data_IF_497948412074
#
_entry.id   IF_497948412074
#
_cell.length_a   1.000
_cell.length_b   1.000
_cell.length_c   1.000
_cell.angle_alpha   90.00
_cell.angle_beta   90.00
_cell.angle_gamma   90.00
#
_symmetry.space_group_name_H-M   'P 1'
#
loop_
_entity.id
_entity.type
_entity.pdbx_description
1 polymer ?
#
# COMPACT_ATOMS: atom_id res chain seq x y z
N UNK A 1 -6.14 -27.59 6.65
CA UNK A 1 -4.46 -27.46 6.13
C UNK A 1 -3.35 -28.15 6.72
N UNK A 2 -2.93 -29.57 6.24
CA UNK A 2 -2.22 -30.25 6.99
C UNK A 2 -0.49 -30.15 6.86
N UNK A 3 0.24 -29.04 7.09
CA UNK A 3 1.49 -29.18 6.85
C UNK A 3 2.07 -30.73 7.18
N UNK A 4 2.23 -31.61 6.86
CA UNK A 4 3.22 -33.00 6.75
C UNK A 4 4.72 -32.73 6.96
N UNK A 5 5.18 -32.85 7.89
CA UNK A 5 6.56 -32.79 8.50
C UNK A 5 7.27 -34.01 7.39
N UNK A 6 8.23 -33.18 6.69
CA UNK A 6 9.67 -33.80 6.32
C UNK A 6 10.69 -33.27 7.10
N UNK A 7 11.04 -33.85 7.88
CA UNK A 7 12.34 -33.55 8.88
C UNK A 7 13.87 -33.86 7.72
N UNK A 8 14.43 -32.94 7.78
CA UNK A 8 15.78 -33.70 7.16
C UNK A 8 16.25 -32.25 7.09
N UNK A 9 17.08 -32.35 8.63
CA UNK A 9 18.77 -32.03 8.95
C UNK A 9 19.43 -29.99 7.85
N UNK A 10 19.18 -29.42 8.29
CA UNK A 10 19.69 -28.10 8.02
C UNK A 10 19.43 -26.83 9.26
N UNK A 11 20.44 -27.16 10.26
CA UNK A 11 20.56 -25.89 11.25
C UNK A 11 20.53 -24.55 11.03
N UNK A 12 18.88 -23.75 10.61
CA UNK A 12 19.23 -22.03 10.78
C UNK A 12 17.92 -22.17 9.57
N UNK A 13 16.63 -22.22 9.69
CA UNK A 13 15.82 -21.88 8.74
C UNK A 13 14.12 -22.63 9.69
N UNK A 14 13.63 -21.96 10.59
CA UNK A 14 12.90 -22.56 11.45
C UNK A 14 12.31 -20.69 11.22
N UNK A 15 11.76 -20.23 9.75
CA UNK A 15 10.86 -19.00 9.77
C UNK A 15 9.88 -19.77 9.49
N UNK A 16 8.80 -20.63 9.81
CA UNK A 16 7.76 -21.32 9.66
C UNK A 16 6.53 -20.43 10.24
N UNK A 17 6.00 -19.69 8.95
CA UNK A 17 4.67 -19.01 9.73
C UNK A 17 4.07 -19.10 10.00
N UNK A 18 4.73 -17.36 10.80
CA UNK A 18 4.04 -16.50 11.31
C UNK A 18 2.76 -15.77 9.62
N UNK A 19 1.71 -15.94 9.80
CA UNK A 19 0.33 -15.67 9.73
C UNK A 19 0.41 -13.75 9.59
N UNK A 20 1.61 -13.43 8.76
CA UNK A 20 1.80 -11.90 9.16
C UNK A 20 0.26 -11.31 8.84
N UNK A 21 -0.68 -10.71 9.62
CA UNK A 21 -1.49 -10.00 9.95
C UNK A 21 -1.01 -8.47 9.04
N UNK A 22 -1.32 -8.16 7.70
CA UNK A 22 -1.25 -7.48 7.00
C UNK A 22 -1.59 -6.09 7.33
N UNK A 23 -0.64 -5.30 7.95
CA UNK A 23 -0.33 -3.60 8.78
C UNK A 23 -0.96 -2.58 7.51
N UNK A 24 -2.15 -1.81 7.30
CA UNK A 24 -2.20 -1.23 6.28
C UNK A 24 -2.60 0.27 6.97
N UNK A 25 -2.70 1.40 5.97
CA UNK A 25 -2.89 2.68 6.81
C UNK A 25 -4.83 2.94 6.27
N UNK A 26 -5.19 3.04 7.54
CA UNK A 26 -6.87 3.19 7.49
C UNK A 26 -7.07 4.99 7.69
N UNK A 27 -7.51 5.52 6.60
CA UNK A 27 -7.49 6.99 7.10
C UNK A 27 -8.56 8.08 6.28
N UNK A 28 -8.97 9.03 6.13
CA UNK A 28 -9.38 10.10 4.85
C UNK A 28 -9.26 11.27 5.15
N UNK A 29 -8.65 12.03 4.16
CA UNK A 29 -8.22 13.17 4.12
C UNK A 29 -8.97 14.39 4.12
N UNK A 30 -10.48 13.95 4.37
CA UNK A 30 -11.78 14.53 4.61
C UNK A 30 -11.82 15.03 5.64
N UNK A 31 -11.81 13.79 6.65
CA UNK A 31 -11.85 13.72 8.40
C UNK A 31 -10.41 14.26 8.63
N UNK A 32 -9.54 13.90 8.10
CA UNK A 32 -7.82 14.32 9.00
C UNK A 32 -7.08 14.32 7.53
N UNK A 33 -6.81 15.82 7.97
CA UNK A 33 -5.84 16.76 6.50
C UNK A 33 -4.54 15.80 6.85
N UNK A 34 -3.85 14.99 7.95
CA UNK A 34 -2.47 14.20 7.91
C UNK A 34 -2.82 12.74 7.01
N UNK A 35 -3.97 12.64 6.81
CA UNK A 35 -4.32 11.66 5.61
C UNK A 35 -4.08 12.41 4.43
N UNK A 36 -2.95 13.52 3.97
CA UNK A 36 -2.55 13.77 2.86
C UNK A 36 -1.59 12.69 1.89
N UNK A 37 -1.64 13.25 0.48
CA UNK A 37 -0.76 12.68 -0.26
C UNK A 37 0.53 12.35 -0.17
N UNK A 38 1.13 13.96 0.00
CA UNK A 38 2.39 13.56 1.22
C UNK A 38 2.38 12.93 2.55
N UNK A 39 2.40 11.86 2.44
CA UNK A 39 2.10 11.10 3.86
C UNK A 39 2.91 10.64 5.04
N UNK A 40 3.30 11.58 6.10
CA UNK A 40 3.55 11.62 7.10
C UNK A 40 2.90 10.23 8.17
N UNK A 41 3.33 9.35 8.34
CA UNK A 41 2.41 8.77 8.65
C UNK A 41 2.41 8.94 10.31
N UNK A 42 1.22 8.71 10.95
CA UNK A 42 1.34 8.93 11.95
C UNK A 42 0.88 7.45 12.37
N UNK A 43 1.26 6.97 13.68
CA UNK A 43 0.46 5.81 14.55
C UNK A 43 -0.58 5.46 14.44
N UNK A 44 -1.68 6.26 14.43
CA UNK A 44 -3.15 6.24 14.73
C UNK A 44 -3.51 5.89 13.40
N UNK A 45 -3.22 6.04 12.12
CA UNK A 45 -3.70 5.36 10.29
C UNK A 45 -3.90 4.52 10.69
N UNK A 46 -2.56 3.49 11.41
CA UNK A 46 -2.02 1.91 11.33
C UNK A 46 -3.44 1.32 11.80
N UNK A 47 -3.77 0.33 11.27
CA UNK A 47 -4.79 -0.79 11.01
C UNK A 47 -4.17 -1.77 10.95
N UNK A 48 -4.11 -3.12 12.02
CA UNK A 48 -4.23 -4.47 11.41
C UNK A 48 -5.39 -4.57 10.61
N UNK A 49 -4.92 -5.53 9.38
CA UNK A 49 -5.62 -5.52 8.46
C UNK A 49 -6.14 -7.50 8.51
N UNK A 50 -5.48 -8.13 9.28
CA UNK A 50 -5.55 -9.87 9.26
C UNK A 50 -6.84 -9.98 9.98
N UNK A 51 -7.67 -9.40 10.49
CA UNK A 51 -8.99 -9.94 11.00
C UNK A 51 -10.13 -9.19 10.29
N UNK A 52 -11.16 -10.91 9.82
CA UNK A 52 -12.25 -10.50 9.25
C UNK A 52 -13.06 -9.33 9.98
N UNK A 53 -13.10 -7.89 9.14
CA UNK A 53 -13.86 -7.18 9.13
C UNK A 53 -15.29 -7.20 8.24
N UNK A 54 -16.54 -7.60 8.93
CA UNK A 54 -17.53 -7.81 7.90
C UNK A 54 -17.78 -9.03 6.70
N UNK A 55 -16.93 -10.05 7.14
CA UNK A 55 -16.99 -11.01 5.83
C UNK A 55 -16.37 -11.35 4.66
N UNK A 56 -15.38 -9.97 4.30
CA UNK A 56 -14.34 -10.33 3.63
C UNK A 56 -12.70 -10.55 4.05
N UNK A 57 -12.25 -11.56 3.26
CA UNK A 57 -11.40 -12.06 3.54
C UNK A 57 -10.31 -10.83 2.67
N UNK A 58 -9.36 -10.04 4.20
CA UNK A 58 -8.46 -9.38 3.45
C UNK A 58 -6.94 -10.25 3.11
N UNK A 59 -6.63 -10.38 1.54
CA UNK A 59 -5.76 -11.24 1.06
C UNK A 59 -4.47 -10.52 1.57
N UNK A 60 -4.37 -9.65 2.60
CA UNK A 60 -2.84 -8.90 2.87
C UNK A 60 -2.74 -7.97 2.35
N UNK A 61 -3.68 -7.27 1.64
CA UNK A 61 -3.76 -6.19 0.40
C UNK A 61 -4.10 -4.80 0.98
N UNK A 62 -3.78 -3.71 0.67
CA UNK A 62 -4.11 -2.34 0.93
C UNK A 62 -4.05 -1.61 -0.12
N UNK A 63 -5.28 -0.77 0.04
CA UNK A 63 -5.43 0.44 -1.09
C UNK A 63 -5.78 1.75 -0.98
N UNK A 64 -5.83 2.68 -1.98
CA UNK A 64 -5.16 4.07 -1.91
C UNK A 64 -5.85 4.78 -3.01
N UNK A 65 -7.24 5.50 -2.94
CA UNK A 65 -7.61 6.62 -3.48
C UNK A 65 -7.53 7.88 -3.31
N UNK A 66 -7.22 8.72 -4.62
CA UNK A 66 -6.87 10.04 -5.03
C UNK A 66 -7.56 10.67 -5.84
N UNK A 67 -8.50 11.56 -5.34
CA UNK A 67 -9.15 12.54 -6.37
C UNK A 67 -8.69 13.53 -6.07
N UNK A 68 -8.46 14.79 -7.76
CA UNK A 68 -7.96 15.53 -7.67
C UNK A 68 -9.08 16.38 -8.32
N UNK A 69 -9.69 17.44 -8.10
CA UNK A 69 -10.20 18.53 -8.32
C UNK A 69 -9.93 19.64 -8.63
N UNK A 70 -10.02 20.13 -9.41
CA UNK A 70 -9.80 21.48 -10.32
C UNK A 70 -11.09 22.20 -10.50
N UNK A 71 -11.41 23.42 -9.73
CA UNK A 71 -12.57 24.27 -9.84
C UNK A 71 -11.75 25.92 -9.30
N UNK A 72 -12.83 26.69 -10.42
CA UNK A 72 -12.33 28.43 -10.22
C UNK A 72 -11.09 28.57 -10.15
N UNK A 73 -9.64 28.09 -10.31
CA UNK A 73 -8.70 27.96 -9.93
C UNK A 73 -8.06 27.49 -8.69
N UNK A 74 -8.80 26.85 -8.01
CA UNK A 74 -8.36 26.04 -6.66
C UNK A 74 -8.31 24.62 -7.39
N UNK A 75 -7.75 23.53 -6.40
CA UNK A 75 -7.40 22.29 -6.42
C UNK A 75 -7.24 21.77 -5.17
N UNK A 76 -8.08 21.11 -4.82
CA UNK A 76 -8.86 20.13 -4.33
C UNK A 76 -8.25 18.86 -4.20
N UNK A 77 -7.64 18.29 -3.55
CA UNK A 77 -7.07 16.64 -3.54
C UNK A 77 -7.65 16.32 -2.24
N UNK A 78 -8.22 14.98 -2.45
CA UNK A 78 -8.92 13.98 -1.71
C UNK A 78 -8.37 12.52 -1.69
N UNK A 79 -8.02 12.11 -0.55
CA UNK A 79 -6.96 10.59 -0.39
C UNK A 79 -7.72 9.76 0.79
N UNK A 80 -7.97 8.94 0.44
CA UNK A 80 -8.51 7.56 1.20
C UNK A 80 -7.90 6.35 1.11
N UNK A 81 -7.67 5.95 2.35
CA UNK A 81 -6.78 4.79 2.51
C UNK A 81 -7.57 3.67 3.48
N UNK A 82 -7.28 2.13 3.35
CA UNK A 82 -8.20 1.35 3.40
C UNK A 82 -7.49 -0.09 3.48
N UNK A 83 -7.77 -0.71 3.94
CA UNK A 83 -7.51 -2.56 3.99
C UNK A 83 -8.51 -3.02 2.60
N UNK A 84 -7.89 -4.43 2.20
CA UNK A 84 -8.47 -4.69 0.99
C UNK A 84 -7.79 -4.28 -0.17
N UNK A 85 -7.89 -5.00 -1.19
CA UNK A 85 -7.89 -5.17 -2.98
C UNK A 85 -9.00 -4.30 -3.15
N UNK A 86 -10.15 -3.41 -3.10
CA UNK A 86 -10.79 -2.29 -3.59
C UNK A 86 -10.17 -2.42 -5.14
N UNK A 87 -9.42 -2.54 -5.86
CA UNK A 87 -9.13 -2.24 -7.12
C UNK A 87 -8.26 -3.76 -7.73
N UNK A 88 -8.80 -3.81 -8.78
CA UNK A 88 -8.02 -5.23 -9.71
C UNK A 88 -6.74 -4.69 -10.43
N UNK A 89 -6.26 -3.74 -9.74
CA UNK A 89 -4.65 -3.44 -9.92
C UNK A 89 -3.48 -3.50 -8.87
N UNK A 90 -2.50 -4.01 -9.36
CA UNK A 90 -0.85 -3.75 -8.41
C UNK A 90 -0.09 -2.45 -8.23
N UNK A 91 -0.89 -1.75 -9.24
CA UNK A 91 -0.09 -0.73 -8.70
C UNK A 91 -1.35 0.66 -9.51
N UNK A 92 -0.62 1.99 -8.71
CA UNK A 92 -2.00 3.03 -9.02
C UNK A 92 -1.88 3.44 -10.65
N UNK A 93 -3.43 2.95 -11.01
CA UNK A 93 -3.47 3.53 -12.08
C UNK A 93 -4.53 4.74 -12.38
N UNK A 94 -4.58 5.66 -12.93
CA UNK A 94 -5.38 6.91 -13.28
C UNK A 94 -6.58 6.11 -13.43
N UNK A 95 -7.94 6.42 -13.11
CA UNK A 95 -8.71 6.26 -12.99
C UNK A 95 -10.06 6.81 -13.98
N UNK A 96 -10.96 7.00 -14.66
CA UNK A 96 -11.63 7.72 -15.70
C UNK A 96 -12.17 8.84 -15.23
N UNK A 97 -12.06 9.55 -16.51
CA UNK A 97 -12.13 11.22 -16.21
C UNK A 97 -13.35 11.60 -16.44
N UNK A 98 -13.93 11.89 -15.04
CA UNK A 98 -15.08 12.58 -15.27
C UNK A 98 -14.76 14.07 -15.30
N UNK A 99 -14.76 15.32 -16.15
CA UNK A 99 -14.61 16.29 -16.91
C UNK A 99 -13.90 17.40 -15.44
N UNK A 100 -12.69 17.58 -15.25
CA UNK A 100 -12.12 18.55 -14.14
C UNK A 100 -11.99 17.32 -13.12
N UNK A 101 -11.65 16.24 -12.94
CA UNK A 101 -11.51 15.23 -11.68
C UNK A 101 -10.67 14.12 -12.34
N UNK A 102 -9.76 14.11 -11.79
CA UNK A 102 -8.25 13.47 -11.83
C UNK A 102 -8.40 12.30 -10.54
N UNK A 103 -9.21 11.01 -10.99
CA UNK A 103 -8.89 10.23 -10.18
C UNK A 103 -7.95 9.08 -10.49
N UNK A 104 -6.99 8.37 -9.18
CA UNK A 104 -6.10 7.50 -8.72
C UNK A 104 -6.14 6.79 -8.30
N UNK A 105 -6.52 5.33 -8.70
CA UNK A 105 -6.77 3.91 -7.70
C UNK A 105 -5.67 3.09 -7.74
N UNK A 106 -5.24 2.59 -6.37
CA UNK A 106 -4.65 1.61 -5.72
C UNK A 106 -4.39 0.35 -5.21
N UNK A 107 -4.08 -0.88 -5.68
CA UNK A 107 -4.09 -1.63 -4.45
C UNK A 107 -2.62 -1.90 -4.49
N UNK A 108 -2.04 -2.65 -3.65
CA UNK A 108 -1.02 -3.02 -3.09
C UNK A 108 -0.43 -4.21 -2.00
N UNK A 109 0.25 -5.25 -2.51
CA UNK A 109 0.59 -6.31 -1.12
C UNK A 109 1.58 -5.89 -0.02
N UNK A 110 1.21 -6.72 1.08
CA UNK A 110 1.95 -6.20 1.96
C UNK A 110 2.06 -5.32 2.87
N UNK A 111 2.96 -5.07 4.40
CA UNK A 111 2.61 -4.21 5.28
C UNK A 111 2.90 -2.74 4.98
N UNK A 112 2.04 -1.61 4.91
CA UNK A 112 2.17 -0.54 5.09
C UNK A 112 2.17 0.49 3.75
N UNK A 113 2.18 -0.92 2.53
CA UNK A 113 2.20 -0.84 1.31
C UNK A 113 1.64 0.72 0.75
N UNK A 114 0.24 1.09 1.28
CA UNK A 114 -0.81 2.06 0.53
C UNK A 114 -0.15 3.45 1.00
N UNK A 115 1.17 3.57 1.68
CA UNK A 115 1.83 5.21 2.27
C UNK A 115 2.28 6.00 1.06
N UNK A 116 3.02 5.43 0.38
CA UNK A 116 3.14 6.01 -0.84
C UNK A 116 2.86 6.76 -1.50
N UNK A 117 3.50 8.06 -2.25
CA UNK A 117 2.57 8.53 -3.47
C UNK A 117 3.71 8.28 -4.68
N UNK A 118 2.63 7.58 -5.86
CA UNK A 118 3.36 6.97 -6.71
C UNK A 118 5.21 7.58 -7.34
N UNK A 119 5.15 8.54 -6.86
CA UNK A 119 6.65 9.31 -6.89
C UNK A 119 7.77 8.41 -6.41
N UNK A 120 7.85 7.79 -5.29
CA UNK A 120 8.83 7.63 -4.85
C UNK A 120 8.85 6.26 -5.04
N UNK A 121 8.21 4.94 -5.66
CA UNK A 121 8.56 3.85 -6.58
C UNK A 121 9.92 3.39 -7.12
N UNK A 122 9.68 5.04 -7.95
CA UNK A 122 11.08 4.54 -9.35
C UNK A 122 12.53 5.16 -9.13
N UNK A 123 12.79 6.08 -7.74
CA UNK A 123 13.65 6.25 -6.81
C UNK A 123 14.40 5.16 -6.94
N UNK A 124 13.75 4.07 -5.55
CA UNK A 124 14.05 3.11 -5.23
C UNK A 124 14.92 1.98 -5.99
N UNK A 125 14.86 1.16 -7.32
CA UNK A 125 15.36 1.14 -8.91
C UNK A 125 16.50 1.95 -9.12
N UNK A 126 16.29 2.97 -9.29
CA UNK A 126 17.72 3.95 -9.66
C UNK A 126 18.96 3.26 -8.37
N UNK A 127 18.42 3.72 -7.11
CA UNK A 127 19.50 3.75 -6.27
C UNK A 127 19.96 1.98 -6.19
N UNK A 128 18.61 0.97 -6.03
CA UNK A 128 19.51 -0.48 -6.46
C UNK A 128 20.77 -0.31 -7.02
N UNK A 129 20.12 0.12 -8.30
CA UNK A 129 20.98 0.10 -9.67
C UNK A 129 22.32 0.38 -9.28
N UNK A 130 22.56 1.45 -8.95
CA UNK A 130 23.76 2.40 -8.79
C UNK A 130 24.74 1.66 -7.65
N UNK A 131 23.95 0.85 -6.82
CA UNK A 131 24.87 0.17 -5.65
C UNK A 131 25.55 -0.96 -6.30
N UNK A 132 25.01 -1.71 -7.10
CA UNK A 132 25.16 -2.82 -7.76
C UNK A 132 26.91 -2.59 -8.99
N UNK A 133 26.71 -1.32 -9.37
CA UNK A 133 28.05 -1.23 -10.32
C UNK A 133 29.27 -0.34 -9.39
N UNK A 134 29.51 -0.11 -8.18
CA UNK A 134 30.27 0.30 -7.18
C UNK A 134 30.95 -1.21 -6.84
N UNK A 135 30.73 -1.75 -6.30
CA UNK A 135 31.42 -3.72 -6.05
C UNK A 135 31.76 -4.31 -7.14
N UNK A 136 31.91 -3.48 -8.14
CA UNK A 136 32.13 -4.71 -9.49
C UNK A 136 33.63 -3.58 -9.99
N UNK A 137 34.27 -2.86 -9.52
CA UNK A 137 35.47 -2.00 -9.49
C UNK A 137 36.24 -2.08 -8.35
#
# INVERSE_FOLDING_TARGET
MNCSAMVIYFSGLLACCSAANTQCYVCSSILDSTCADEYVSPSNHEKDCGTYLFGIYDDGSCSKSKSITKALGSTTTVVTRSCGKLFNNDYCAKAEHMKGVDGYLCSCHGDKCNGGSQFKASVYFLVSALTATVFFY
#
